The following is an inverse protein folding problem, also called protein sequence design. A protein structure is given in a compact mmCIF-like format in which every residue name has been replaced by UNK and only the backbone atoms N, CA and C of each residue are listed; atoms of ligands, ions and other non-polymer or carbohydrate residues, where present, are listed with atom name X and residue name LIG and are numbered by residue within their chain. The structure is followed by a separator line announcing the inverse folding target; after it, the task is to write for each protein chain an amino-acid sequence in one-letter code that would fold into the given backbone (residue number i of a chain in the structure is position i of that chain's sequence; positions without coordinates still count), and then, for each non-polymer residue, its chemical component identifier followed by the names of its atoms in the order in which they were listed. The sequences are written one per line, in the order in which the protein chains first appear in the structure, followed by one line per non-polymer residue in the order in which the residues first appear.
data_IF_703618855863
#
_entry.id   IF_703618855863
#
_cell.length_a   1.000
_cell.length_b   1.000
_cell.length_c   1.000
_cell.angle_alpha   90.00
_cell.angle_beta   90.00
_cell.angle_gamma   90.00
#
_symmetry.space_group_name_H-M   'P 1'
#
loop_
_entity.id
_entity.type
_entity.pdbx_description
1 polymer ?
#
# COMPACT_ATOMS: atom_id res chain seq x y z
N UNK A 1 5.61 -12.84 5.18
CA UNK A 1 6.09 -12.63 3.41
C UNK A 1 6.98 -11.55 3.96
N UNK A 2 8.15 -11.81 3.62
CA UNK A 2 9.60 -10.63 3.34
C UNK A 2 9.98 -9.99 2.62
N UNK A 3 8.65 -9.23 2.11
CA UNK A 3 8.78 -7.98 1.18
C UNK A 3 8.87 -6.97 2.14
N UNK A 4 8.43 -6.55 3.37
CA UNK A 4 8.63 -5.43 4.35
C UNK A 4 9.72 -5.43 4.84
N UNK A 5 10.66 -6.43 4.88
CA UNK A 5 12.19 -6.29 5.23
C UNK A 5 13.25 -5.45 4.00
N UNK A 6 12.76 -5.18 2.38
CA UNK A 6 13.62 -4.87 1.63
C UNK A 6 12.55 -3.42 0.98
N UNK A 7 11.86 -2.90 2.01
CA UNK A 7 10.82 -1.46 1.58
C UNK A 7 11.74 -0.60 2.06
N UNK A 8 12.32 0.77 1.32
CA UNK A 8 12.89 1.43 1.37
C UNK A 8 12.37 3.02 2.24
N UNK A 9 12.55 3.41 3.06
CA UNK A 9 11.61 4.67 3.79
C UNK A 9 10.60 5.09 3.14
N UNK A 10 11.75 5.44 1.84
CA UNK A 10 10.66 6.59 0.46
C UNK A 10 9.67 6.13 -0.39
N UNK A 11 9.97 4.88 0.41
CA UNK A 11 8.35 3.80 -0.92
C UNK A 11 7.35 4.00 -0.10
N UNK A 12 6.96 4.38 -1.19
CA UNK A 12 4.75 4.38 -1.02
C UNK A 12 4.48 2.87 -0.79
N UNK A 13 3.73 2.26 0.17
CA UNK A 13 2.18 1.19 0.21
C UNK A 13 1.48 1.45 -0.36
N UNK A 14 0.74 0.48 -1.11
CA UNK A 14 -0.93 0.82 -1.54
C UNK A 14 -1.36 -0.53 -1.10
N UNK A 15 -2.68 -0.38 -0.40
CA UNK A 15 -3.40 -1.96 -0.50
C UNK A 15 -4.92 -2.07 -0.44
N UNK A 16 -5.47 -2.34 -0.98
CA UNK A 16 -6.82 -2.53 -0.63
C UNK A 16 -7.50 -2.42 0.94
N UNK A 17 -7.95 -1.63 1.57
CA UNK A 17 -9.12 -1.76 2.71
C UNK A 17 -9.76 -2.46 2.52
N UNK A 18 -9.31 -3.29 4.11
CA UNK A 18 -10.54 -4.89 4.63
C UNK A 18 -10.60 -5.88 3.76
N UNK A 19 -9.65 -5.52 2.53
CA UNK A 19 -9.57 -7.05 1.44
C UNK A 19 -8.35 -7.36 1.56
N UNK A 20 -8.26 -9.09 1.18
CA UNK A 20 -6.99 -9.47 0.52
C UNK A 20 -6.62 -9.10 -0.24
N UNK A 21 -5.56 -8.51 -0.73
CA UNK A 21 -4.93 -7.80 -1.94
C UNK A 21 -3.54 -7.20 -1.99
N UNK A 22 -2.93 -7.35 -3.27
CA UNK A 22 -1.37 -7.46 -3.25
C UNK A 22 -1.01 -6.64 -2.70
N UNK A 23 0.15 -6.37 -2.41
CA UNK A 23 1.05 -5.14 -1.69
C UNK A 23 2.17 -4.47 -2.66
N UNK A 24 1.38 -3.32 -3.48
CA UNK A 24 1.99 -2.20 -4.18
C UNK A 24 2.87 -1.66 -3.45
N UNK A 25 4.34 -1.13 -4.58
CA UNK A 25 5.04 -0.39 -3.51
C UNK A 25 5.64 0.68 -4.77
N UNK A 26 5.37 1.77 -4.41
CA UNK A 26 5.84 2.65 -5.34
C UNK A 26 6.98 3.31 -4.88
N UNK A 27 7.90 3.43 -5.36
CA UNK A 27 9.57 3.68 -5.04
C UNK A 27 9.64 5.33 -5.73
N UNK A 28 9.53 6.39 -4.43
CA UNK A 28 10.06 7.82 -5.11
C UNK A 28 11.31 8.06 -4.96
N UNK A 29 11.17 9.22 -5.73
CA UNK A 29 12.57 9.86 -6.10
C UNK A 29 13.37 11.09 -4.66
N UNK A 30 14.13 11.04 -4.16
CA UNK A 30 15.06 11.50 -3.32
C UNK A 30 14.37 12.64 -3.25
N UNK A 31 13.60 12.82 -2.22
CA UNK A 31 13.10 14.21 -1.97
C UNK A 31 11.57 14.26 -2.56
N UNK A 32 11.18 13.67 -2.90
CA UNK A 32 9.75 13.67 -3.29
C UNK A 32 9.11 12.88 -2.16
N UNK A 33 7.78 13.32 -2.22
CA UNK A 33 6.46 13.30 -1.33
C UNK A 33 5.46 12.72 -1.68
N UNK A 34 4.89 12.14 -1.06
CA UNK A 34 2.91 11.14 -2.00
C UNK A 34 2.26 12.43 -2.07
N UNK A 35 2.59 13.59 -2.19
CA UNK A 35 1.90 14.97 -2.94
C UNK A 35 2.33 14.98 -3.76
N UNK A 36 3.34 14.84 -4.21
CA UNK A 36 4.14 14.64 -5.69
C UNK A 36 3.76 13.88 -6.37
N UNK A 37 3.53 12.79 -6.23
CA UNK A 37 2.57 11.44 -7.06
C UNK A 37 1.73 12.12 -7.84
N UNK A 38 2.35 12.06 -9.34
CA UNK A 38 0.85 12.34 -10.50
C UNK A 38 -0.59 11.35 -9.87
N UNK A 39 -1.70 12.09 -10.34
CA UNK A 39 -3.08 10.88 -10.16
C UNK A 39 -2.93 9.91 -11.33
N UNK A 40 -2.51 10.08 -12.00
CA UNK A 40 -2.47 8.88 -13.04
C UNK A 40 -1.95 7.97 -12.56
N UNK A 41 -0.68 8.00 -11.57
CA UNK A 41 0.63 7.13 -10.86
C UNK A 41 -0.59 6.24 -9.48
N UNK A 42 -0.85 7.25 -9.22
CA UNK A 42 -2.12 6.48 -8.09
C UNK A 42 -3.18 6.07 -8.41
N UNK A 43 -3.55 6.46 -9.43
CA UNK A 43 -5.16 5.57 -10.09
C UNK A 43 -4.09 4.25 -10.93
N UNK A 44 -3.82 4.44 -11.62
CA UNK A 44 -2.51 3.09 -12.02
C UNK A 44 -2.74 1.96 -10.87
N UNK A 45 -1.67 2.68 -9.66
CA UNK A 45 -1.22 1.35 -8.67
C UNK A 45 -2.88 1.06 -7.68
N UNK A 46 -4.08 2.06 -7.62
CA UNK A 46 -4.90 2.06 -7.18
C UNK A 46 -5.45 0.42 -7.98
N UNK A 47 -5.64 0.40 -9.36
CA UNK A 47 -5.87 -0.20 -10.09
C UNK A 47 -5.31 -1.91 -10.51
N UNK A 48 -4.42 -1.46 -9.72
CA UNK A 48 -2.89 -2.47 -9.64
C UNK A 48 -3.41 -3.62 -8.44
N UNK A 49 -3.83 -2.89 -7.65
CA UNK A 49 -4.20 -3.68 -6.09
C UNK A 49 -5.24 -4.33 -6.30
N UNK A 50 -6.20 -3.27 -6.80
CA UNK A 50 -7.62 -3.84 -7.22
C UNK A 50 -7.70 -4.89 -7.41
N UNK A 51 -6.83 -5.03 -9.26
CA UNK A 51 -7.07 -6.33 -9.97
C UNK A 51 -6.24 -7.49 -9.56
N UNK A 52 -5.35 -7.44 -8.50
CA UNK A 52 -4.32 -8.44 -7.71
C UNK A 52 -5.20 -8.57 -6.41
N UNK A 53 -6.22 -7.98 -6.45
CA UNK A 53 -7.38 -8.91 -4.84
C UNK A 53 -8.30 -9.73 -4.83
N UNK A 54 -8.39 -10.47 -4.37
CA UNK A 54 -8.92 -11.86 -4.39
C UNK A 54 -10.50 -11.50 -4.22
N UNK A 55 -10.77 -10.12 -3.86
CA UNK A 55 -12.38 -10.05 -3.66
C UNK A 55 -12.55 -8.28 -4.40
N UNK A 56 -11.61 -7.88 -3.99
CA UNK A 56 -11.86 -6.44 -4.62
C UNK A 56 -11.95 -6.68 -5.95
N UNK A 57 -11.03 -7.45 -6.95
CA UNK A 57 -11.78 -7.34 -8.66
C UNK A 57 -13.17 -8.09 -9.04
N UNK A 58 -13.65 -8.04 -8.33
CA UNK A 58 -15.05 -8.04 -8.69
C UNK A 58 -16.17 -7.35 -7.95
N UNK A 59 -15.48 -6.11 -7.24
CA UNK A 59 -16.42 -5.20 -6.63
C UNK A 59 -16.35 -3.53 -7.44
N UNK A 60 -17.48 -3.01 -7.67
CA UNK A 60 -17.14 -1.99 -8.62
C UNK A 60 -16.39 -0.89 -8.04
N UNK A 61 -17.05 -0.74 -6.93
CA UNK A 61 -15.61 0.28 -6.01
C UNK A 61 -14.93 -0.48 -4.94
N UNK A 62 -14.03 0.43 -4.85
CA UNK A 62 -12.99 -0.37 -3.27
C UNK A 62 -12.60 1.14 -3.37
N UNK A 63 -11.92 0.76 -1.54
CA UNK A 63 -11.10 1.80 -1.47
C UNK A 63 -9.73 1.41 -1.72
N UNK A 64 -8.83 2.00 -1.76
CA UNK A 64 -7.39 1.86 -1.41
C UNK A 64 -6.51 2.55 -0.37
N UNK A 65 -5.97 2.18 0.27
CA UNK A 65 -5.09 2.67 1.41
C UNK A 65 -3.61 2.89 0.80
N UNK A 66 -3.32 4.15 1.16
CA UNK A 66 -1.83 3.77 1.05
C UNK A 66 -0.90 5.11 1.88
N UNK A 67 0.33 5.02 2.26
CA UNK A 67 0.93 5.26 3.01
C UNK A 67 2.41 5.22 2.96
N UNK A 68 3.58 5.93 3.44
CA UNK A 68 4.87 6.11 3.40
C UNK A 68 5.14 4.48 4.02
N UNK A 69 6.35 3.73 3.50
CA UNK A 69 6.76 2.66 4.37
C UNK A 69 7.26 2.75 5.67
N UNK A 70 8.06 4.17 6.09
CA UNK A 70 8.36 4.32 7.48
C UNK A 70 6.85 4.74 8.64
N UNK A 71 5.48 4.25 7.98
CA UNK A 71 4.58 4.70 8.94
C UNK A 71 4.09 3.23 8.65
N UNK A 72 4.80 2.40 8.30
CA UNK A 72 3.98 0.64 8.51
C UNK A 72 4.83 0.16 9.71
N UNK A 73 3.88 -0.02 10.70
CA UNK A 73 4.41 -0.63 11.51
C UNK A 73 3.66 -2.34 11.73
N UNK A 74 4.53 -3.04 12.21
CA UNK A 74 4.07 -4.83 12.21
C UNK A 74 4.30 -5.20 13.69
N UNK A 75 3.98 -5.81 14.18
CA UNK A 75 3.61 -6.39 15.37
C UNK A 75 3.50 -7.47 14.86
N UNK A 76 4.59 -8.85 15.76
CA UNK A 76 5.07 -9.80 15.35
C UNK A 76 3.93 -10.71 16.11
N UNK A 77 2.81 -10.44 16.23
CA UNK A 77 1.66 -11.16 16.32
C UNK A 77 0.58 -10.84 15.54
N UNK A 78 0.77 -10.05 14.61
CA UNK A 78 0.06 -9.88 13.11
C UNK A 78 -0.09 -10.76 12.26
N UNK A 79 -1.25 -11.67 11.51
CA UNK A 79 -1.65 -12.17 10.56
C UNK A 79 -0.72 -12.26 9.25
N UNK A 80 -0.07 -12.85 8.19
CA UNK A 80 0.27 -12.79 7.22
C UNK A 80 -0.73 -11.62 6.28
N UNK A 81 -0.76 -10.33 6.17
CA UNK A 81 -1.24 -9.82 5.44
C UNK A 81 -1.56 -8.48 6.05
N UNK A 82 -1.45 -8.48 7.27
CA UNK A 82 -2.26 -7.57 8.33
C UNK A 82 -1.15 -6.58 8.52
N UNK A 83 -0.91 -5.06 8.40
CA UNK A 83 -0.59 -3.98 8.92
C UNK A 83 -1.18 -3.51 9.60
N UNK A 84 -0.35 -2.55 10.73
CA UNK A 84 -0.44 -1.42 11.25
C UNK A 84 -0.30 0.12 11.11
N UNK A 85 -0.35 1.37 11.30
CA UNK A 85 -0.19 2.19 11.15
C UNK A 85 0.60 2.76 12.53
N UNK A 86 1.57 3.73 12.35
CA UNK A 86 1.89 4.04 13.78
C UNK A 86 0.83 5.32 13.41
N UNK A 87 0.79 6.20 12.92
CA UNK A 87 -0.50 7.28 12.64
C UNK A 87 -1.47 7.14 11.42
N UNK A 88 -3.06 7.35 12.04
CA UNK A 88 -4.21 7.07 11.32
C UNK A 88 -4.24 8.34 10.45
N UNK A 89 -3.45 8.88 10.39
CA UNK A 89 -3.61 10.31 9.41
C UNK A 89 -3.03 10.81 8.02
#
# INVERSE_FOLDING_TARGET
EHLIRWGWPEDVWFHVDKLSSAHVYLRLLPGQTIHDIPKEVLDDAAQLVKANSIQGNKMNDIDVVYTMWSNLKKTDGMEAGQVSFHEDK
#
